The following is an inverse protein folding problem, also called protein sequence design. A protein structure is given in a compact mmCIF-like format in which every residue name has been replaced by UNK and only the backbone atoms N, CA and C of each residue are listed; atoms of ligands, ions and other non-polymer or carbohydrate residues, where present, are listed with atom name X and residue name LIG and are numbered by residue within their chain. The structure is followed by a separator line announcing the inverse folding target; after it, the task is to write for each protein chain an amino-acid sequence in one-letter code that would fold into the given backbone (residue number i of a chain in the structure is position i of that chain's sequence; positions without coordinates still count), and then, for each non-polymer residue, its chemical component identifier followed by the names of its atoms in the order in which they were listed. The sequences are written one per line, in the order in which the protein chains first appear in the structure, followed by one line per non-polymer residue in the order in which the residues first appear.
data_IF_650355316671
#
_entry.id   IF_650355316671
#
_cell.length_a   1.000
_cell.length_b   1.000
_cell.length_c   1.000
_cell.angle_alpha   90.00
_cell.angle_beta   90.00
_cell.angle_gamma   90.00
#
_symmetry.space_group_name_H-M   'P 1'
#
loop_
_entity.id
_entity.type
_entity.pdbx_description
1 polymer ?
#
# COMPACT_ATOMS: atom_id res chain seq x y z
N UNK A 1 46.35 4.15 9.80
CA UNK A 1 46.08 2.87 8.52
C UNK A 1 44.93 2.74 8.22
N UNK A 2 44.91 3.47 6.89
CA UNK A 2 43.54 3.42 6.48
C UNK A 2 42.90 1.97 5.93
N UNK A 3 41.90 1.88 5.94
CA UNK A 3 41.06 0.41 5.97
C UNK A 3 40.97 0.00 4.83
N UNK A 4 40.95 -1.16 3.97
CA UNK A 4 41.14 -1.40 2.17
C UNK A 4 39.71 -1.09 2.05
N UNK A 5 39.39 -0.46 1.54
CA UNK A 5 37.70 -0.14 0.88
C UNK A 5 37.72 -1.48 0.37
N UNK A 6 36.65 -2.31 0.80
CA UNK A 6 35.60 -3.12 0.11
C UNK A 6 34.86 -3.07 -0.79
N UNK A 7 35.72 -3.55 -2.03
CA UNK A 7 35.02 -3.57 -3.04
C UNK A 7 33.79 -4.09 -3.40
N UNK A 8 32.32 -3.99 -2.93
CA UNK A 8 31.16 -4.76 -3.23
C UNK A 8 30.92 -4.75 -4.54
N UNK A 9 30.92 -6.06 -5.33
CA UNK A 9 30.14 -6.15 -6.51
C UNK A 9 28.79 -6.09 -6.31
N UNK A 10 27.91 -4.93 -7.01
CA UNK A 10 26.37 -4.74 -6.87
C UNK A 10 25.54 -5.54 -7.92
N UNK A 11 24.75 -6.16 -7.78
CA UNK A 11 24.34 -6.55 -9.13
C UNK A 11 23.19 -5.70 -10.00
N UNK A 12 23.14 -6.08 -11.07
CA UNK A 12 21.57 -5.53 -11.54
C UNK A 12 21.07 -5.96 -12.57
N UNK A 13 19.39 -5.80 -12.18
CA UNK A 13 18.49 -6.10 -13.08
C UNK A 13 18.25 -5.53 -14.27
N UNK A 14 17.87 -6.23 -15.67
CA UNK A 14 17.91 -5.38 -17.02
C UNK A 14 16.02 -5.58 -17.04
N UNK A 15 15.30 -4.65 -17.17
CA UNK A 15 14.09 -4.57 -17.76
C UNK A 15 14.00 -4.91 -18.97
N UNK A 16 13.44 -6.11 -19.38
CA UNK A 16 13.40 -6.29 -21.00
C UNK A 16 12.88 -5.35 -21.70
N UNK A 17 11.78 -4.87 -21.44
CA UNK A 17 10.87 -3.55 -22.23
C UNK A 17 11.36 -2.41 -22.12
N UNK A 18 11.79 -1.97 -21.05
CA UNK A 18 12.68 -0.46 -21.35
C UNK A 18 13.92 -0.39 -21.20
N UNK A 19 15.05 -1.54 -21.35
CA UNK A 19 16.32 -1.51 -21.22
C UNK A 19 16.57 -1.07 -20.09
N UNK A 20 15.75 -0.69 -19.21
CA UNK A 20 16.75 0.12 -17.67
C UNK A 20 17.28 -0.63 -17.19
N UNK A 21 18.33 -0.09 -16.45
CA UNK A 21 18.87 -1.50 -15.16
C UNK A 21 18.55 -0.84 -13.80
N UNK A 22 18.40 -1.86 -13.13
CA UNK A 22 17.84 -1.55 -11.62
C UNK A 22 19.03 -2.29 -10.46
N UNK A 23 19.28 -1.76 -9.94
CA UNK A 23 20.26 -1.92 -9.06
C UNK A 23 19.38 -2.95 -7.74
N UNK A 24 20.19 -4.34 -7.77
CA UNK A 24 19.51 -5.05 -6.74
C UNK A 24 20.04 -4.69 -5.25
N UNK A 25 19.27 -4.36 -4.67
CA UNK A 25 20.23 -3.80 -3.07
C UNK A 25 19.13 -4.40 -2.02
N UNK A 26 19.03 -5.58 -1.55
CA UNK A 26 18.09 -6.26 -0.27
C UNK A 26 18.39 -5.21 1.12
N UNK A 27 19.41 -4.38 1.03
CA UNK A 27 19.39 -3.48 2.35
C UNK A 27 18.55 -1.78 2.23
N UNK A 28 18.01 -2.17 0.49
CA UNK A 28 17.15 -0.98 0.52
C UNK A 28 15.68 -1.65 1.06
N UNK A 29 15.02 -0.97 2.24
CA UNK A 29 13.52 -1.26 2.16
C UNK A 29 12.47 -1.06 1.10
N UNK A 30 12.95 -0.31 0.25
CA UNK A 30 11.95 0.32 -0.53
C UNK A 30 12.25 0.12 -2.04
N UNK A 31 11.39 0.15 -3.22
CA UNK A 31 11.87 0.33 -4.34
C UNK A 31 11.39 1.72 -4.89
N UNK A 32 12.93 2.19 -5.67
CA UNK A 32 13.07 3.81 -5.95
C UNK A 32 13.33 3.91 -7.16
N UNK A 33 13.09 4.82 -7.78
CA UNK A 33 13.74 5.19 -9.31
C UNK A 33 13.88 6.81 -9.39
N UNK A 34 15.07 7.09 -10.00
CA UNK A 34 14.98 8.76 -10.29
C UNK A 34 13.93 9.70 -10.71
N UNK A 35 13.82 10.78 -10.55
CA UNK A 35 13.41 11.39 -10.98
C UNK A 35 13.50 11.77 -12.35
N UNK A 36 12.36 11.70 -13.62
CA UNK A 36 12.01 12.36 -14.97
C UNK A 36 13.27 13.47 -15.01
N UNK A 37 13.45 14.08 -16.07
CA UNK A 37 14.45 15.26 -16.53
C UNK A 37 12.93 16.07 -16.81
N UNK A 38 11.62 15.86 -17.00
CA UNK A 38 10.11 16.76 -17.34
C UNK A 38 9.57 16.64 -15.93
N UNK A 39 10.03 16.05 -14.81
CA UNK A 39 9.20 15.88 -13.85
C UNK A 39 9.54 17.43 -12.79
N UNK A 40 8.24 17.76 -12.51
CA UNK A 40 8.30 19.43 -11.78
C UNK A 40 8.94 18.86 -10.54
N UNK A 41 9.77 19.13 -10.07
CA UNK A 41 10.60 18.78 -8.75
C UNK A 41 10.16 19.60 -7.23
N UNK A 42 8.76 19.69 -7.16
CA UNK A 42 7.81 20.23 -6.09
C UNK A 42 8.00 19.46 -5.07
N UNK A 43 8.55 19.36 -3.74
CA UNK A 43 8.63 18.52 -2.67
C UNK A 43 6.70 17.74 -2.29
N UNK A 44 6.48 16.71 -3.02
CA UNK A 44 5.11 16.55 -3.34
C UNK A 44 4.98 15.29 -2.08
N UNK A 45 4.38 14.94 -1.09
CA UNK A 45 4.11 13.82 -0.04
C UNK A 45 4.86 14.17 1.54
N UNK A 46 4.34 14.12 2.72
CA UNK A 46 4.76 13.68 3.84
C UNK A 46 5.91 12.36 4.61
N UNK A 47 6.60 12.19 3.28
CA UNK A 47 8.06 11.10 3.54
C UNK A 47 8.83 11.38 3.16
N UNK A 48 9.74 10.83 4.56
CA UNK A 48 11.43 11.68 4.24
C UNK A 48 11.72 10.12 3.73
N UNK A 49 13.01 9.68 2.61
CA UNK A 49 13.29 9.20 2.71
C UNK A 49 15.28 9.01 3.15
N UNK A 50 16.15 8.10 3.87
CA UNK A 50 16.95 8.49 4.25
C UNK A 50 18.14 7.24 3.79
N UNK A 51 19.23 7.95 3.37
CA UNK A 51 20.33 6.90 2.78
C UNK A 51 20.85 6.47 4.44
N UNK A 52 21.71 5.03 4.02
CA UNK A 52 22.07 4.14 5.26
C UNK A 52 22.95 5.34 6.29
N UNK A 53 23.64 6.24 5.83
CA UNK A 53 24.82 6.89 6.44
C UNK A 53 23.51 8.18 7.22
N UNK A 54 22.36 8.33 6.89
CA UNK A 54 21.15 9.22 7.04
C UNK A 54 21.32 10.32 6.85
N UNK A 55 21.75 10.48 5.21
CA UNK A 55 21.66 11.53 4.86
C UNK A 55 19.80 11.81 4.43
N UNK A 56 18.85 13.08 4.59
CA UNK A 56 17.99 12.92 3.73
C UNK A 56 17.75 13.00 2.27
N UNK A 57 17.45 12.08 1.52
CA UNK A 57 17.26 11.74 -0.01
C UNK A 57 15.49 12.44 -0.28
N UNK A 58 15.81 13.92 -0.86
CA UNK A 58 14.70 13.89 -1.43
C UNK A 58 14.06 13.26 -1.87
N UNK A 59 12.32 13.18 -2.12
CA UNK A 59 11.59 12.49 -2.54
C UNK A 59 10.36 13.61 -3.41
N UNK A 60 9.89 13.22 -4.16
CA UNK A 60 9.45 13.68 -5.81
C UNK A 60 7.70 12.88 -5.84
N UNK A 61 7.50 11.77 -5.17
CA UNK A 61 6.42 11.43 -5.28
C UNK A 61 6.35 9.73 -5.20
N UNK A 62 5.47 8.85 -6.34
CA UNK A 62 5.49 8.04 -6.65
C UNK A 62 4.95 7.82 -7.78
N UNK A 63 5.34 6.53 -8.76
CA UNK A 63 4.92 5.87 -10.32
C UNK A 63 5.05 4.68 -9.92
N UNK A 64 3.99 4.49 -10.61
CA UNK A 64 3.43 2.45 -10.64
C UNK A 64 4.19 2.33 -12.01
N UNK A 65 5.09 0.83 -12.37
CA UNK A 65 5.87 0.22 -13.41
C UNK A 65 5.88 -0.95 -13.31
N UNK A 66 5.59 -1.22 -14.52
CA UNK A 66 5.42 -2.71 -15.17
C UNK A 66 6.70 -2.58 -15.60
N UNK A 67 7.63 -4.50 -14.85
CA UNK A 67 8.94 -4.66 -15.46
C UNK A 67 8.41 -6.01 -16.01
N UNK A 68 9.29 -6.02 -16.89
CA UNK A 68 9.66 -7.25 -18.01
C UNK A 68 10.67 -7.95 -17.27
N UNK A 69 11.27 -8.98 -16.17
CA UNK A 69 12.42 -9.56 -15.67
C UNK A 69 12.78 -10.86 -16.71
N UNK A 70 11.69 -11.30 -17.56
CA UNK A 70 11.78 -12.37 -18.08
C UNK A 70 11.73 -13.90 -17.17
N UNK A 71 10.83 -13.65 -16.35
CA UNK A 71 10.60 -14.68 -15.61
C UNK A 71 9.01 -15.47 -15.68
N UNK A 72 8.19 -14.93 -16.96
CA UNK A 72 7.22 -15.52 -17.89
C UNK A 72 6.12 -14.88 -16.91
N UNK A 73 6.18 -13.82 -16.52
CA UNK A 73 5.06 -12.83 -15.40
C UNK A 73 5.75 -11.43 -15.29
N UNK A 74 4.61 -10.80 -15.42
CA UNK A 74 4.39 -9.11 -15.39
C UNK A 74 4.75 -8.81 -13.50
N UNK A 75 5.63 -8.16 -13.72
CA UNK A 75 5.84 -7.17 -12.09
C UNK A 75 5.60 -6.18 -12.27
N UNK A 76 4.04 -5.86 -11.43
CA UNK A 76 3.70 -4.35 -11.69
C UNK A 76 4.35 -3.45 -10.05
N UNK A 77 4.90 -2.75 -10.26
CA UNK A 77 5.14 -2.23 -8.60
C UNK A 77 4.98 -0.65 -8.18
N UNK A 78 4.73 -0.25 -7.54
CA UNK A 78 4.72 1.53 -6.92
C UNK A 78 6.24 1.47 -6.55
N UNK A 79 6.85 2.58 -7.54
CA UNK A 79 8.23 2.96 -7.42
C UNK A 79 8.21 4.25 -6.01
N UNK A 80 8.77 4.84 -5.73
CA UNK A 80 9.18 6.15 -4.91
C UNK A 80 9.89 6.63 -5.96
N UNK A 81 9.86 8.12 -6.12
CA UNK A 81 10.68 9.02 -7.29
C UNK A 81 11.71 9.63 -5.81
N UNK A 82 12.81 9.33 -6.23
CA UNK A 82 14.13 10.10 -5.17
C UNK A 82 14.98 10.47 -5.80
N UNK A 83 15.63 11.51 -5.45
CA UNK A 83 17.44 11.92 -5.86
C UNK A 83 18.26 10.84 -5.62
N UNK A 84 18.47 9.69 -6.49
CA UNK A 84 19.46 8.97 -6.58
C UNK A 84 19.95 8.43 -7.93
N UNK A 85 21.03 8.30 -7.72
CA UNK A 85 21.62 8.18 -9.64
C UNK A 85 21.61 6.92 -9.97
N UNK A 86 20.69 6.01 -9.90
CA UNK A 86 20.52 4.53 -9.87
C UNK A 86 19.14 4.25 -9.99
N UNK A 87 18.18 3.77 -10.20
CA UNK A 87 16.61 2.82 -10.30
C UNK A 87 17.18 1.45 -9.10
N UNK A 88 16.67 1.39 -7.88
CA UNK A 88 16.46 0.40 -6.65
C UNK A 88 15.63 -0.34 -6.72
N UNK A 89 15.86 -2.23 -6.70
CA UNK A 89 14.82 -2.96 -5.90
C UNK A 89 15.85 -2.93 -4.68
N UNK A 90 14.46 -2.82 -4.04
CA UNK A 90 14.16 -3.25 -2.75
C UNK A 90 13.46 -4.14 -2.36
N UNK A 91 13.83 -4.69 -0.76
CA UNK A 91 13.54 -5.99 -0.54
C UNK A 91 11.87 -6.24 -0.32
N UNK A 92 11.28 -5.12 -0.35
CA UNK A 92 10.03 -4.74 -0.82
C UNK A 92 9.93 -5.68 -1.80
N UNK A 93 9.85 -5.22 -2.97
CA UNK A 93 9.89 -5.82 -4.37
C UNK A 93 10.10 -7.38 -4.54
N UNK A 94 11.38 -7.66 -3.75
CA UNK A 94 11.60 -8.86 -3.69
C UNK A 94 10.97 -9.98 -3.05
N UNK A 95 10.40 -9.28 -1.31
CA UNK A 95 9.40 -10.16 -0.73
C UNK A 95 8.23 -10.27 -1.25
N UNK A 96 7.68 -9.60 -2.08
CA UNK A 96 6.42 -9.28 -2.40
C UNK A 96 5.96 -10.45 -3.65
N UNK A 97 7.05 -10.57 -4.34
CA UNK A 97 7.20 -11.41 -5.82
C UNK A 97 8.11 -12.95 -5.37
N UNK A 98 8.18 -13.07 -3.89
CA UNK A 98 9.08 -14.30 -3.88
C UNK A 98 10.24 -14.42 -4.82
N UNK A 99 11.18 -13.40 -4.84
CA UNK A 99 12.34 -13.52 -5.63
C UNK A 99 13.54 -13.73 -4.57
N UNK A 100 14.29 -14.70 -4.86
CA UNK A 100 15.60 -14.72 -4.67
C UNK A 100 16.60 -14.36 -5.03
N UNK A 101 17.97 -13.49 -4.37
CA UNK A 101 18.98 -13.45 -4.99
C UNK A 101 20.07 -14.48 -4.52
N UNK A 102 20.50 -14.42 -5.56
CA UNK A 102 21.96 -15.99 -5.96
C UNK A 102 22.78 -14.98 -6.29
N UNK A 103 23.73 -15.07 -5.28
CA UNK A 103 25.30 -13.99 -4.94
C UNK A 103 26.26 -15.16 -6.00
N UNK A 104 26.03 -16.05 -5.87
CA UNK A 104 27.28 -16.68 -6.11
C UNK A 104 26.83 -17.27 -8.02
N UNK A 105 25.94 -17.02 -8.63
CA UNK A 105 25.69 -17.54 -9.69
C UNK A 105 25.20 -15.83 -10.11
N UNK A 106 25.29 -15.11 -9.94
CA UNK A 106 24.99 -13.66 -10.07
C UNK A 106 23.56 -13.78 -10.69
N UNK A 107 22.59 -13.90 -10.20
CA UNK A 107 21.46 -14.11 -10.80
C UNK A 107 20.07 -14.30 -9.83
N UNK A 108 18.73 -13.45 -10.22
CA UNK A 108 17.57 -13.31 -9.56
C UNK A 108 16.79 -15.08 -9.51
N UNK A 109 16.46 -15.39 -8.93
CA UNK A 109 15.33 -16.46 -9.07
C UNK A 109 13.99 -16.06 -8.62
N UNK A 110 13.15 -16.93 -9.10
CA UNK A 110 11.80 -16.52 -8.75
C UNK A 110 11.21 -18.14 -8.37
N UNK A 111 10.97 -17.87 -7.07
CA UNK A 111 10.83 -19.18 -5.84
C UNK A 111 9.03 -19.39 -6.42
N UNK A 112 8.19 -18.86 -7.43
CA UNK A 112 6.81 -19.41 -7.64
C UNK A 112 6.91 -20.30 -8.63
N UNK A 113 7.71 -19.43 -9.57
CA UNK A 113 7.98 -19.89 -11.55
C UNK A 113 9.29 -21.05 -11.58
N UNK A 114 10.29 -20.85 -10.38
CA UNK A 114 11.33 -21.98 -10.24
C UNK A 114 12.44 -21.35 -11.69
N UNK A 115 12.33 -20.08 -12.36
CA UNK A 115 13.00 -19.07 -13.20
C UNK A 115 13.39 -18.37 -12.66
N UNK A 116 14.78 -18.27 -13.72
CA UNK A 116 15.75 -17.44 -13.43
C UNK A 116 15.86 -16.28 -14.54
N UNK A 117 16.28 -14.82 -13.64
CA UNK A 117 17.04 -14.09 -14.92
C UNK A 117 18.52 -13.58 -13.98
N UNK A 118 19.34 -13.65 -15.52
CA UNK A 118 20.87 -13.17 -15.34
C UNK A 118 20.72 -11.45 -14.43
N UNK A 119 21.79 -11.46 -13.62
CA UNK A 119 22.31 -9.97 -13.10
C UNK A 119 23.58 -9.53 -13.58
N UNK A 120 23.38 -8.00 -14.03
CA UNK A 120 25.00 -7.64 -14.31
C UNK A 120 25.41 -6.98 -13.18
N UNK A 121 26.76 -7.62 -13.03
CA UNK A 121 27.62 -6.93 -11.88
C UNK A 121 28.16 -5.95 -12.29
N UNK A 122 27.93 -4.82 -11.74
CA UNK A 122 28.98 -3.47 -12.06
C UNK A 122 29.46 -3.08 -10.62
N UNK A 123 30.55 -2.29 -10.49
CA UNK A 123 31.06 -1.30 -9.30
C UNK A 123 30.72 0.07 -8.98
N UNK A 124 29.90 -0.42 -8.33
CA UNK A 124 29.19 1.42 -7.89
C UNK A 124 29.20 1.89 -6.55
N UNK A 125 29.43 2.62 -6.08
CA UNK A 125 28.97 3.38 -4.44
C UNK A 125 28.24 3.95 -4.46
N UNK A 126 27.04 3.59 -3.78
CA UNK A 126 25.36 4.58 -3.41
C UNK A 126 25.24 4.01 -2.34
N UNK A 127 24.89 4.31 -1.05
CA UNK A 127 24.13 4.56 0.01
C UNK A 127 23.47 3.61 0.08
N UNK A 128 22.68 2.62 1.03
CA UNK A 128 21.58 1.90 0.99
C UNK A 128 20.37 3.03 1.15
N UNK A 129 19.19 2.83 1.17
CA UNK A 129 18.39 3.19 1.44
C UNK A 129 16.85 3.05 2.54
N UNK A 130 17.19 3.62 3.82
CA UNK A 130 16.23 3.49 4.66
C UNK A 130 15.02 4.42 4.87
N UNK A 131 13.92 4.15 4.93
CA UNK A 131 12.63 4.75 5.62
C UNK A 131 12.42 5.44 6.86
N UNK A 132 13.69 5.56 7.73
CA UNK A 132 13.70 5.57 8.91
C UNK A 132 14.86 6.50 9.45
N UNK A 133 14.76 7.70 9.92
CA UNK A 133 15.46 8.44 10.58
C UNK A 133 16.84 7.65 11.26
N UNK A 134 17.87 7.06 11.68
CA UNK A 134 18.43 6.47 12.75
C UNK A 134 18.58 7.34 13.71
N UNK A 135 18.23 8.20 14.32
CA UNK A 135 18.26 9.14 15.28
C UNK A 135 16.71 9.00 15.83
N UNK A 136 15.98 8.21 16.02
CA UNK A 136 14.75 7.61 16.57
C UNK A 136 15.01 7.37 18.16
N UNK A 137 14.70 7.32 18.77
CA UNK A 137 14.63 6.19 19.61
C UNK A 137 14.50 5.29 19.78
N UNK A 138 13.31 5.19 18.94
CA UNK A 138 12.25 3.72 18.93
C UNK A 138 12.26 2.68 17.86
N UNK A 139 13.66 3.46 16.60
CA UNK A 139 14.23 2.74 15.76
C UNK A 139 14.14 1.17 16.06
N UNK A 140 14.72 0.74 16.79
CA UNK A 140 14.71 -1.06 17.45
C UNK A 140 13.39 -1.80 17.13
N UNK A 141 12.25 -0.91 17.22
CA UNK A 141 10.79 -1.33 17.26
C UNK A 141 10.21 -1.42 15.51
N UNK A 142 10.81 -0.32 15.40
CA UNK A 142 10.37 -0.02 13.17
C UNK A 142 11.46 -1.60 12.56
N UNK A 143 12.34 -1.74 13.28
CA UNK A 143 13.06 -2.70 12.28
C UNK A 143 13.03 -4.31 13.12
N UNK A 144 11.85 -4.26 13.79
CA UNK A 144 11.79 -5.62 14.11
C UNK A 144 10.28 -5.83 13.67
N UNK A 145 9.68 -4.78 13.34
CA UNK A 145 8.51 -5.30 12.63
C UNK A 145 8.38 -4.48 10.97
N UNK A 146 9.43 -4.70 10.80
CA UNK A 146 9.64 -4.25 8.82
C UNK A 146 8.92 -4.72 8.21
N UNK A 147 7.96 -5.74 8.17
CA UNK A 147 6.88 -6.51 7.30
C UNK A 147 5.44 -5.89 7.71
N UNK A 148 5.48 -5.12 8.23
CA UNK A 148 4.20 -4.16 8.66
C UNK A 148 4.36 -2.76 8.07
N UNK A 149 6.02 -2.21 8.05
CA UNK A 149 6.30 -1.05 7.85
C UNK A 149 6.14 -0.45 6.26
N UNK A 150 6.43 -1.87 5.44
CA UNK A 150 6.21 -2.06 3.92
C UNK A 150 4.91 -2.57 3.65
N UNK A 151 3.99 -1.42 2.89
CA UNK A 151 2.97 -1.13 2.09
C UNK A 151 2.56 -1.92 0.92
N UNK A 152 4.27 -2.53 0.36
CA UNK A 152 4.17 -3.87 -0.45
C UNK A 152 3.72 -5.08 0.12
N UNK A 153 4.04 -5.49 1.32
CA UNK A 153 4.24 -6.78 1.62
C UNK A 153 2.86 -7.05 2.06
N UNK A 154 1.42 -7.00 1.46
CA UNK A 154 0.23 -7.49 1.59
C UNK A 154 0.39 -9.19 1.69
N UNK A 155 0.61 -9.69 2.63
CA UNK A 155 0.67 -10.96 3.36
C UNK A 155 -0.31 -11.71 3.48
N UNK A 156 -0.92 -12.85 2.59
CA UNK A 156 -2.10 -13.24 2.31
C UNK A 156 -3.23 -13.91 4.05
N UNK A 157 -4.36 -13.63 3.51
CA UNK A 157 -5.64 -13.77 4.64
C UNK A 157 -4.94 -13.07 6.12
N UNK A 158 -6.43 -12.15 6.28
CA UNK A 158 -6.86 -11.47 7.06
C UNK A 158 -7.03 -12.18 8.45
N UNK A 159 -6.56 -12.74 9.51
CA UNK A 159 -6.88 -13.96 10.18
C UNK A 159 -8.14 -13.71 11.54
N UNK A 160 -8.72 -12.29 10.88
CA UNK A 160 -9.94 -12.02 11.71
C UNK A 160 -11.38 -12.59 11.18
N UNK A 161 -11.99 -12.36 11.90
CA UNK A 161 -13.99 -13.01 11.68
C UNK A 161 -14.77 -12.14 11.21
N UNK A 162 -13.62 -10.88 11.41
CA UNK A 162 -15.25 -9.32 10.87
C UNK A 162 -15.07 -9.94 9.33
N UNK A 163 -16.24 -9.66 8.55
CA UNK A 163 -17.10 -9.70 7.60
C UNK A 163 -18.25 -8.27 7.33
N UNK A 164 -17.60 -7.77 6.08
CA UNK A 164 -18.50 -6.38 5.43
C UNK A 164 -19.88 -6.91 4.98
N UNK A 165 -21.04 -6.95 5.75
CA UNK A 165 -22.21 -7.32 5.26
C UNK A 165 -23.14 -6.02 4.68
N UNK A 166 -24.05 -5.97 3.63
CA UNK A 166 -24.42 -5.01 2.75
C UNK A 166 -26.18 -5.39 2.50
N UNK A 167 -26.92 -5.34 3.87
CA UNK A 167 -28.48 -5.93 3.87
C UNK A 167 -29.19 -3.99 3.14
N UNK A 168 -30.08 -5.58 2.43
CA UNK A 168 -31.07 -4.30 0.99
C UNK A 168 -31.88 -4.75 1.44
N UNK A 169 -33.20 -3.63 1.22
CA UNK A 169 -34.19 -4.27 0.99
C UNK A 169 -34.77 -3.84 -0.62
N UNK A 170 -35.72 -4.21 -1.55
CA UNK A 170 -35.95 -4.22 -2.80
C UNK A 170 -34.94 -4.84 -4.02
N UNK A 171 -35.85 -4.41 -5.17
CA UNK A 171 -34.99 -5.40 -6.14
C UNK A 171 -33.53 -4.66 -6.32
N UNK A 172 -32.88 -5.43 -7.47
CA UNK A 172 -31.71 -4.85 -7.97
C UNK A 172 -31.14 -3.25 -8.64
N UNK A 173 -30.24 -2.67 -7.73
CA UNK A 173 -30.53 -1.38 -8.28
C UNK A 173 -29.39 -0.93 -9.69
N UNK A 174 -29.78 -0.59 -10.47
CA UNK A 174 -28.59 -0.37 -11.78
C UNK A 174 -28.44 1.09 -12.24
N UNK A 175 -27.43 0.79 -12.46
CA UNK A 175 -26.83 1.92 -13.20
C UNK A 175 -25.98 1.89 -14.74
N UNK A 176 -26.12 3.05 -15.49
CA UNK A 176 -25.49 2.78 -17.06
C UNK A 176 -23.87 3.24 -16.35
N UNK A 177 -22.44 2.68 -17.24
CA UNK A 177 -21.66 3.52 -17.30
C UNK A 177 -21.48 4.38 -17.67
N UNK A 178 -20.52 5.45 -16.70
CA UNK A 178 -20.02 6.86 -17.52
C UNK A 178 -19.15 6.85 -18.05
N UNK A 179 -19.02 8.11 -19.21
CA UNK A 179 -17.96 8.57 -20.07
C UNK A 179 -17.05 8.87 -19.37
N UNK A 180 -15.86 8.41 -19.80
CA UNK A 180 -14.03 9.02 -18.86
C UNK A 180 -13.94 9.67 -19.79
N UNK A 181 -13.23 10.98 -19.51
CA UNK A 181 -12.38 12.01 -20.27
C UNK A 181 -10.91 10.83 -20.62
N UNK A 182 -10.56 10.82 -22.22
CA UNK A 182 -9.42 10.17 -22.25
C UNK A 182 -8.09 10.22 -21.18
N UNK A 183 -7.81 11.33 -20.97
CA UNK A 183 -6.73 11.21 -19.78
C UNK A 183 -6.95 10.13 -18.31
N UNK A 184 -7.91 10.46 -18.16
CA UNK A 184 -8.64 9.57 -16.75
C UNK A 184 -8.96 8.07 -17.01
N UNK A 185 -9.00 7.65 -18.51
CA UNK A 185 -9.52 6.25 -18.99
C UNK A 185 -8.38 5.32 -18.70
N UNK A 186 -7.08 6.03 -18.93
CA UNK A 186 -5.85 5.29 -19.57
C UNK A 186 -5.48 5.07 -18.07
N UNK A 187 -5.13 5.77 -17.00
CA UNK A 187 -4.97 6.25 -15.43
C UNK A 187 -5.85 5.10 -15.14
N UNK A 188 -7.22 5.06 -15.07
CA UNK A 188 -8.19 4.06 -14.40
C UNK A 188 -8.06 3.11 -14.72
N UNK A 189 -7.87 2.44 -16.28
CA UNK A 189 -7.60 1.06 -16.18
C UNK A 189 -6.34 0.46 -15.78
N UNK A 190 -5.13 0.98 -15.68
CA UNK A 190 -3.82 0.78 -15.17
C UNK A 190 -4.52 0.57 -13.47
N UNK A 191 -5.03 1.48 -12.70
CA UNK A 191 -5.55 1.17 -11.74
C UNK A 191 -6.28 0.05 -10.87
N UNK A 192 -7.63 -0.44 -12.31
CA UNK A 192 -8.09 -1.35 -12.24
C UNK A 192 -7.56 -3.01 -12.19
N UNK A 193 -6.93 -2.90 -13.21
CA UNK A 193 -5.92 -3.63 -13.80
C UNK A 193 -4.69 -4.39 -12.34
N UNK A 194 -4.57 -3.24 -11.44
CA UNK A 194 -3.81 -3.69 -10.24
C UNK A 194 -4.77 -4.15 -9.07
N UNK A 195 -6.00 -3.99 -9.40
CA UNK A 195 -6.96 -4.75 -7.73
C UNK A 195 -7.59 -6.09 -8.48
N UNK A 196 -7.32 -5.98 -9.73
CA UNK A 196 -7.68 -7.49 -10.26
C UNK A 196 -6.58 -8.24 -10.11
N UNK A 197 -5.42 -7.49 -9.85
CA UNK A 197 -4.24 -8.59 -9.96
C UNK A 197 -3.82 -8.75 -8.56
N UNK A 198 -4.04 -8.37 -7.59
CA UNK A 198 -4.49 -7.78 -6.01
C UNK A 198 -5.75 -8.65 -5.71
N UNK A 199 -6.74 -9.04 -6.84
CA UNK A 199 -7.48 -10.20 -6.41
C UNK A 199 -8.71 -9.10 -5.37
N UNK A 200 -8.61 -7.92 -5.42
CA UNK A 200 -9.44 -7.28 -4.87
C UNK A 200 -11.01 -7.31 -5.60
N UNK A 201 -10.35 -6.65 -6.62
CA UNK A 201 -12.23 -6.97 -7.59
C UNK A 201 -11.55 -8.62 -8.36
N UNK A 202 -13.30 -8.63 -9.09
CA UNK A 202 -13.06 -9.64 -10.22
C UNK A 202 -14.36 -9.46 -11.00
N UNK A 203 -14.21 -10.02 -12.09
CA UNK A 203 -15.04 -9.45 -13.17
C UNK A 203 -16.52 -10.07 -13.05
N UNK A 204 -17.60 -9.26 -13.16
CA UNK A 204 -19.03 -9.93 -11.95
C UNK A 204 -19.45 -10.39 -13.49
N UNK A 205 -21.03 -11.07 -12.99
CA UNK A 205 -22.17 -10.71 -13.88
C UNK A 205 -23.36 -10.56 -12.87
N UNK A 206 -23.39 -9.57 -12.14
CA UNK A 206 -24.38 -9.23 -11.26
C UNK A 206 -25.59 -8.41 -11.75
N UNK A 207 -26.51 -8.65 -10.75
CA UNK A 207 -28.16 -7.96 -11.16
C UNK A 207 -27.65 -6.85 -10.80
N UNK A 208 -26.62 -6.45 -10.20
CA UNK A 208 -26.46 -4.82 -9.46
C UNK A 208 -25.51 -4.01 -10.28
N UNK A 209 -25.56 -3.01 -10.53
CA UNK A 209 -24.67 -1.66 -11.17
C UNK A 209 -24.69 -0.30 -10.27
N UNK A 210 -23.40 -0.42 -10.21
CA UNK A 210 -22.92 1.32 -9.56
C UNK A 210 -22.11 1.79 -10.56
N UNK A 211 -22.58 2.80 -10.98
CA UNK A 211 -21.88 3.76 -12.34
C UNK A 211 -20.22 3.75 -11.43
N UNK A 212 -19.03 3.64 -11.86
CA UNK A 212 -17.60 4.46 -11.64
C UNK A 212 -17.87 5.60 -11.71
N UNK A 213 -16.99 6.11 -10.41
CA UNK A 213 -16.47 7.17 -10.01
C UNK A 213 -15.33 7.80 -10.15
N UNK A 214 -14.44 8.23 -10.28
CA UNK A 214 -12.68 8.93 -9.98
C UNK A 214 -12.06 10.26 -9.21
N UNK A 215 -12.02 9.56 -8.09
CA UNK A 215 -11.81 10.49 -7.17
C UNK A 215 -10.33 11.23 -7.44
N UNK A 216 -9.87 11.92 -7.89
CA UNK A 216 -8.22 12.40 -8.18
C UNK A 216 -7.59 12.75 -6.75
N UNK A 217 -6.37 11.56 -6.43
CA UNK A 217 -5.40 12.04 -4.91
C UNK A 217 -4.75 13.00 -5.57
N UNK A 218 -3.94 14.00 -4.42
CA UNK A 218 -3.01 14.70 -4.22
C UNK A 218 -1.50 14.85 -5.10
N UNK A 219 -1.51 13.22 -5.27
CA UNK A 219 -0.16 12.38 -5.96
C UNK A 219 -0.20 12.04 -7.15
N UNK A 220 -1.35 12.81 -7.96
CA UNK A 220 -1.35 12.92 -9.27
C UNK A 220 -1.79 11.23 -9.54
N UNK A 221 -2.28 10.27 -8.74
CA UNK A 221 -3.02 9.02 -8.67
C UNK A 221 -4.25 9.38 -8.70
N UNK A 222 -5.51 8.71 -9.57
CA UNK A 222 -6.59 8.14 -9.43
C UNK A 222 -7.24 7.23 -8.53
N UNK A 223 -8.15 7.04 -7.46
CA UNK A 223 -8.68 6.61 -6.74
C UNK A 223 -10.13 5.68 -7.74
N UNK A 224 -10.37 4.88 -8.32
CA UNK A 224 -11.28 4.35 -9.15
C UNK A 224 -12.47 4.13 -7.73
N UNK A 225 -13.57 4.59 -7.84
CA UNK A 225 -14.25 3.99 -6.62
C UNK A 225 -15.93 3.71 -7.18
N UNK A 226 -16.93 3.10 -6.39
CA UNK A 226 -17.79 2.98 -7.12
C UNK A 226 -19.33 4.18 -6.72
N UNK A 227 -20.16 4.62 -7.50
CA UNK A 227 -20.60 5.63 -7.25
C UNK A 227 -22.09 4.74 -6.62
N UNK A 228 -21.92 4.29 -5.29
CA UNK A 228 -22.78 3.46 -4.53
C UNK A 228 -24.00 4.09 -3.90
N UNK A 229 -24.53 5.47 -4.16
CA UNK A 229 -25.57 6.39 -3.72
C UNK A 229 -26.62 5.78 -3.60
N UNK A 230 -27.33 5.12 -4.97
CA UNK A 230 -28.67 4.45 -4.76
C UNK A 230 -28.36 3.31 -4.29
N UNK A 231 -27.50 2.49 -3.98
CA UNK A 231 -27.14 1.40 -3.12
C UNK A 231 -27.09 1.46 -1.88
N UNK A 232 -26.73 2.58 -1.44
CA UNK A 232 -26.72 2.71 -0.18
C UNK A 232 -28.14 3.61 0.13
N UNK A 233 -29.44 4.29 -0.47
CA UNK A 233 -30.10 4.43 -0.32
C UNK A 233 -31.43 3.48 -0.34
N UNK A 234 -31.21 2.36 -0.51
CA UNK A 234 -31.81 0.56 -0.16
C UNK A 234 -30.76 -0.03 0.74
N UNK A 235 -29.81 0.25 1.28
CA UNK A 235 -28.97 -0.26 2.40
C UNK A 235 -29.76 0.00 3.91
N UNK A 236 -29.68 -1.30 4.61
CA UNK A 236 -30.10 -0.36 5.84
C UNK A 236 -28.86 -0.40 6.77
N UNK A 237 -28.86 1.04 7.44
CA UNK A 237 -28.00 1.82 7.93
C UNK A 237 -27.19 0.67 9.68
N UNK A 238 -25.97 0.56 9.47
CA UNK A 238 -25.61 0.24 10.43
C UNK A 238 -25.50 1.27 11.52
N UNK A 239 -26.05 1.04 12.90
CA UNK A 239 -26.00 2.29 13.74
C UNK A 239 -24.54 2.08 14.95
N UNK A 240 -23.87 1.40 14.37
CA UNK A 240 -22.36 0.65 15.18
C UNK A 240 -22.23 2.43 15.71
N UNK A 241 -21.28 2.61 17.24
CA UNK A 241 -21.14 3.71 17.46
C UNK A 241 -19.68 4.46 16.77
N UNK A 242 -19.67 5.55 16.31
CA UNK A 242 -18.70 6.17 15.91
C UNK A 242 -18.11 7.14 17.74
N UNK A 243 -16.74 6.78 17.73
CA UNK A 243 -16.35 7.91 18.92
C UNK A 243 -16.49 9.13 18.27
N UNK A 244 -16.71 9.94 19.46
CA UNK A 244 -16.57 10.96 19.08
C UNK A 244 -15.33 11.88 19.87
N UNK A 245 -14.80 12.68 18.88
CA UNK A 245 -13.71 13.31 18.81
C UNK A 245 -13.14 14.12 20.01
N UNK A 246 -14.39 14.87 20.90
CA UNK A 246 -14.32 15.56 22.19
C UNK A 246 -14.06 14.23 23.15
N UNK A 247 -14.47 13.47 23.37
CA UNK A 247 -14.04 12.10 24.21
C UNK A 247 -12.83 11.93 24.26
N UNK A 248 -12.19 11.70 23.30
CA UNK A 248 -10.49 11.66 22.94
C UNK A 248 -10.01 12.47 23.83
N UNK A 249 -10.36 14.19 23.45
CA UNK A 249 -9.13 14.88 24.08
C UNK A 249 -8.98 14.53 25.84
N UNK A 250 -10.05 14.62 26.25
CA UNK A 250 -9.85 13.93 27.83
C UNK A 250 -8.87 12.56 28.00
N UNK A 251 -8.58 11.49 27.57
CA UNK A 251 -8.20 10.45 27.44
C UNK A 251 -6.31 11.15 26.83
N UNK A 252 -6.12 11.85 25.96
CA UNK A 252 -4.56 12.39 25.96
C UNK A 252 -4.66 13.30 27.18
N UNK A 253 -5.17 13.42 28.74
CA UNK A 253 -4.87 14.78 29.28
C UNK A 253 -3.49 13.79 30.18
N UNK A 254 -2.75 14.81 30.27
CA UNK A 254 -1.21 14.34 30.96
C UNK A 254 -0.12 13.27 29.95
N UNK A 255 -0.47 13.12 28.71
CA UNK A 255 0.09 12.54 27.87
C UNK A 255 1.05 13.03 27.29
N UNK A 256 2.00 12.95 27.17
CA UNK A 256 3.33 13.58 26.19
C UNK A 256 3.75 13.12 25.29
N UNK A 257 3.54 11.95 24.99
CA UNK A 257 4.48 11.16 24.05
C UNK A 257 3.31 10.26 22.93
N UNK A 258 2.92 10.69 21.56
CA UNK A 258 2.04 10.21 20.83
C UNK A 258 3.04 9.76 19.28
N UNK A 259 2.42 8.52 18.85
CA UNK A 259 3.05 8.07 17.81
C UNK A 259 1.23 7.81 16.95
N UNK A 260 1.51 8.28 15.77
CA UNK A 260 0.26 7.86 14.38
C UNK A 260 0.75 6.63 13.69
N UNK A 261 -0.02 5.72 13.77
CA UNK A 261 -0.11 4.84 12.83
C UNK A 261 -1.16 4.96 11.99
N UNK A 262 -0.81 5.06 10.54
CA UNK A 262 -1.54 4.92 9.28
C UNK A 262 -1.73 3.16 8.84
N UNK A 263 -2.42 3.28 8.41
CA UNK A 263 -3.32 1.73 8.03
C UNK A 263 -3.14 1.99 6.73
N UNK A 264 -2.07 1.10 5.79
CA UNK A 264 -1.90 0.98 4.11
C UNK A 264 -3.23 0.47 3.82
N UNK A 265 -4.51 1.07 2.87
CA UNK A 265 -5.35 -0.21 2.61
C UNK A 265 -5.96 -0.46 3.64
N UNK A 266 -6.65 0.03 4.34
CA UNK A 266 -6.87 -1.00 6.01
C UNK A 266 -8.27 -1.53 5.18
N UNK A 267 -9.21 -0.83 4.31
CA UNK A 267 -10.72 -1.06 3.46
C UNK A 267 -10.36 -2.66 2.75
N UNK A 268 -8.97 -2.91 2.28
CA UNK A 268 -9.50 -3.99 1.31
C UNK A 268 -8.82 -4.98 2.15
N UNK A 269 -8.68 -5.05 3.73
CA UNK A 269 -8.77 -6.07 4.56
C UNK A 269 -9.53 -6.71 5.10
N UNK A 270 -10.52 -5.92 4.76
CA UNK A 270 -12.13 -6.82 5.51
C UNK A 270 -12.62 -7.48 4.32
N UNK A 271 -12.92 -8.85 3.83
CA UNK A 271 -13.54 -9.18 3.01
C UNK A 271 -15.24 -9.14 2.98
N UNK A 272 -15.87 -8.50 1.89
CA UNK A 272 -17.48 -8.54 1.83
C UNK A 272 -18.34 -10.14 1.76
N UNK A 273 -19.18 -10.11 2.67
CA UNK A 273 -19.86 -11.65 2.60
C UNK A 273 -20.00 -11.83 1.17
N UNK A 274 -19.76 -13.34 0.70
CA UNK A 274 -19.65 -13.47 -0.46
C UNK A 274 -21.24 -13.38 -0.99
N UNK A 275 -22.58 -13.14 -0.46
CA UNK A 275 -23.30 -13.46 -0.90
C UNK A 275 -24.00 -11.81 -1.21
N UNK A 276 -22.85 -10.47 -0.93
CA UNK A 276 -22.77 -9.69 -0.36
C UNK A 276 -22.28 -8.62 -1.49
N UNK A 277 -20.98 -9.69 -2.37
CA UNK A 277 -19.64 -9.40 -3.40
C UNK A 277 -21.04 -8.72 -4.34
N UNK A 278 -22.03 -9.79 -4.94
CA UNK A 278 -22.89 -9.00 -6.51
C UNK A 278 -23.19 -7.28 -6.06
N UNK A 279 -23.52 -6.88 -4.69
CA UNK A 279 -24.28 -5.89 -4.69
C UNK A 279 -23.05 -4.41 -4.90
N UNK A 280 -21.59 -4.68 -5.02
CA UNK A 280 -20.71 -4.10 -4.95
C UNK A 280 -20.37 -3.92 -6.78
N UNK A 281 -21.42 -4.46 -7.83
CA UNK A 281 -20.34 -4.20 -8.94
C UNK A 281 -20.80 -2.84 -9.48
N UNK A 282 -19.44 -2.90 -10.18
CA UNK A 282 -19.02 -1.37 -10.59
C UNK A 282 -19.08 -1.87 -12.01
N UNK A 283 -19.73 -0.56 -12.63
CA UNK A 283 -20.02 -0.77 -14.64
C UNK A 283 -18.92 0.56 -15.16
N UNK A 284 -17.92 -0.33 -15.42
CA UNK A 284 -16.97 0.66 -16.32
C UNK A 284 -17.19 0.82 -17.74
N UNK A 285 -16.50 1.78 -18.54
CA UNK A 285 -16.66 1.90 -19.78
C UNK A 285 -15.87 0.53 -20.81
N UNK A 286 -15.29 -0.59 -19.89
CA UNK A 286 -14.73 -1.47 -20.30
C UNK A 286 -14.96 -3.17 -19.70
N UNK A 287 -16.33 -2.79 -19.08
CA UNK A 287 -17.22 -4.46 -18.39
C UNK A 287 -17.76 -4.18 -16.78
N UNK A 288 -17.98 -5.46 -16.06
CA UNK A 288 -18.99 -4.93 -14.89
C UNK A 288 -17.54 -5.98 -14.18
N UNK A 289 -17.25 -5.11 -12.69
CA UNK A 289 -16.50 -5.85 -12.03
C UNK A 289 -16.68 -5.71 -10.36
N UNK A 290 -17.09 -6.53 -9.54
CA UNK A 290 -17.36 -6.70 -8.54
C UNK A 290 -15.85 -6.33 -7.41
N UNK A 291 -16.63 -5.64 -6.14
CA UNK A 291 -15.30 -5.85 -4.98
C UNK A 291 -15.34 -6.82 -4.18
N UNK A 292 -14.20 -7.55 -3.39
CA UNK A 292 -14.40 -8.81 -3.09
C UNK A 292 -14.19 -8.14 -1.56
N UNK A 293 -13.48 -7.09 -1.27
CA UNK A 293 -13.06 -6.93 0.34
C UNK A 293 -13.64 -5.11 -0.35
N UNK A 294 -13.61 -4.73 1.66
CA UNK A 294 -14.60 -3.87 1.50
C UNK A 294 -13.89 -2.32 0.52
N UNK A 295 -14.52 -1.50 0.08
CA UNK A 295 -14.48 -0.70 -0.66
C UNK A 295 -14.49 0.87 -0.67
N UNK A 296 -14.28 1.99 -0.78
CA UNK A 296 -14.85 3.48 -0.31
C UNK A 296 -16.27 3.13 -0.44
N UNK A 297 -17.60 4.13 -0.42
CA UNK A 297 -18.69 4.67 -0.25
C UNK A 297 -19.42 4.00 -0.55
N UNK A 298 -19.50 2.70 0.13
CA UNK A 298 -20.71 1.93 0.65
C UNK A 298 -20.61 2.88 2.27
N UNK A 299 -22.31 2.89 2.67
CA UNK A 299 -22.78 3.49 3.49
C UNK A 299 -22.26 3.24 5.18
N UNK A 300 -22.09 1.79 5.31
CA UNK A 300 -22.25 0.84 6.37
C UNK A 300 -20.13 0.52 6.57
N UNK A 301 -19.37 0.73 5.59
CA UNK A 301 -17.83 0.88 5.55
C UNK A 301 -17.18 1.16 6.45
N UNK A 302 -17.60 2.64 7.40
CA UNK A 302 -16.63 3.22 8.09
C UNK A 302 -16.98 1.89 9.79
N UNK A 303 -18.54 1.63 9.88
CA UNK A 303 -18.52 1.11 10.92
C UNK A 303 -18.41 -0.21 10.82
N UNK A 304 -17.98 -0.97 10.15
CA UNK A 304 -17.72 -2.11 9.88
C UNK A 304 -15.67 -1.94 10.11
N UNK A 305 -15.49 -1.15 9.60
CA UNK A 305 -13.76 -0.89 9.60
C UNK A 305 -13.97 -0.72 11.25
N UNK A 306 -14.35 0.39 11.82
CA UNK A 306 -14.38 0.91 13.52
C UNK A 306 -14.75 -0.81 14.33
N UNK A 307 -15.88 -1.67 14.32
CA UNK A 307 -16.27 -2.99 14.81
C UNK A 307 -14.78 -3.92 14.88
N UNK A 308 -13.85 -3.52 13.38
CA UNK A 308 -13.10 -4.29 13.19
C UNK A 308 -11.84 -4.24 14.33
N UNK A 309 -11.51 -2.59 13.87
CA UNK A 309 -10.69 -1.70 14.96
C UNK A 309 -10.32 -2.21 16.45
N UNK A 310 -11.93 -2.46 16.77
CA UNK A 310 -12.22 -2.22 18.64
C UNK A 310 -11.86 -4.00 18.62
N UNK A 311 -12.11 -4.63 17.81
CA UNK A 311 -11.84 -6.28 17.94
C UNK A 311 -10.04 -6.05 18.22
N UNK A 312 -9.41 -5.81 17.20
CA UNK A 312 -7.63 -5.69 17.02
C UNK A 312 -7.33 -4.83 18.58
N UNK A 313 -7.77 -3.76 19.01
CA UNK A 313 -6.97 -3.04 20.20
C UNK A 313 -7.72 -3.08 21.14
N UNK A 314 -8.76 -4.29 21.16
CA UNK A 314 -9.60 -4.41 22.62
C UNK A 314 -8.41 -5.02 23.38
N UNK A 315 -8.49 -4.05 25.11
CA UNK A 315 -7.43 -4.33 26.20
C UNK A 315 -6.29 -3.21 25.59
N UNK A 316 -6.20 -2.64 24.51
CA UNK A 316 -4.83 -1.41 24.82
C UNK A 316 -5.77 0.21 25.11
N UNK A 317 -6.02 0.08 26.15
CA UNK A 317 -6.29 1.62 26.11
C UNK A 317 -5.57 3.04 25.93
N UNK A 318 -4.80 2.86 25.69
CA UNK A 318 -3.76 4.04 25.47
C UNK A 318 -3.55 3.89 23.89
N UNK A 319 -4.74 3.39 22.91
CA UNK A 319 -4.73 3.48 21.80
C UNK A 319 -5.95 4.41 21.32
N UNK A 320 -6.26 5.04 20.61
CA UNK A 320 -7.14 5.61 19.93
C UNK A 320 -7.25 5.22 18.82
N UNK A 321 -8.67 4.64 17.93
CA UNK A 321 -8.75 4.58 16.47
C UNK A 321 -10.10 5.60 16.01
N UNK A 322 -9.79 6.59 14.80
CA UNK A 322 -10.85 7.21 14.14
C UNK A 322 -10.35 6.69 12.62
N UNK A 323 -11.46 5.74 12.07
CA UNK A 323 -11.02 5.21 10.73
C UNK A 323 -9.59 4.52 10.42
N UNK A 324 -8.93 5.23 9.19
CA UNK A 324 -7.91 4.31 9.30
C UNK A 324 -6.58 4.58 10.11
N UNK A 325 -6.90 5.95 10.75
CA UNK A 325 -5.80 6.75 11.68
C UNK A 325 -6.12 5.92 13.04
N UNK A 326 -4.44 5.70 13.68
CA UNK A 326 -4.25 5.22 14.72
C UNK A 326 -3.66 5.83 15.50
N UNK A 327 -4.19 6.29 16.65
CA UNK A 327 -3.51 6.97 17.79
C UNK A 327 -2.66 6.36 19.03
N UNK A 328 -1.13 5.89 19.32
CA UNK A 328 -0.99 5.59 20.64
C UNK A 328 -0.22 7.00 21.31
N UNK A 329 -0.75 6.91 22.68
CA UNK A 329 -0.15 7.88 23.28
C UNK A 329 0.12 7.41 25.18
N UNK A 330 1.45 7.74 25.18
CA UNK A 330 1.65 7.70 26.28
C UNK A 330 2.70 8.69 27.74
N UNK A 331 2.57 8.72 28.53
CA UNK A 331 3.35 9.50 29.71
C UNK A 331 5.27 10.05 29.53
N UNK A 332 5.48 8.70 29.28
CA UNK A 332 6.96 8.86 29.20
C UNK A 332 7.19 8.25 28.09
N UNK A 333 9.07 7.70 27.64
CA UNK A 333 9.58 7.41 26.69
C UNK A 333 9.25 5.88 26.72
N UNK A 334 9.41 5.16 28.41
CA UNK A 334 9.65 3.84 28.58
C UNK A 334 8.36 2.81 28.50
N UNK A 335 6.97 3.63 29.02
CA UNK A 335 5.71 3.21 28.53
C UNK A 335 5.30 3.49 27.02
N UNK A 336 5.54 4.42 26.36
CA UNK A 336 5.63 4.41 25.17
C UNK A 336 6.24 3.27 24.38
N UNK A 337 7.24 2.58 24.29
CA UNK A 337 8.11 1.42 24.42
C UNK A 337 7.46 0.18 24.65
N UNK A 338 7.48 0.31 25.85
CA UNK A 338 6.04 -1.00 25.89
C UNK A 338 4.85 -0.99 24.99
N UNK A 339 4.08 0.08 24.73
CA UNK A 339 3.14 0.42 24.81
C UNK A 339 2.78 -0.28 22.84
N UNK A 340 4.06 0.37 22.39
CA UNK A 340 4.24 -0.07 20.62
C UNK A 340 4.56 -1.35 20.49
N UNK A 341 5.08 -2.03 21.54
CA UNK A 341 5.44 -3.53 21.08
C UNK A 341 4.39 -4.56 21.50
N UNK A 342 3.08 -4.05 22.13
CA UNK A 342 2.17 -5.01 22.11
C UNK A 342 1.21 -5.32 21.07
#
# INVERSE_FOLDING_TARGET
MAEPSQHTSRLFLLDRKSGQKFLIDSGSEICVIPPSPTMNKSPQFNFSLFSANNTKIPAYGMVRKELSLGLRRPFIWTFKIADVSSPIIGADFLKHFNLLIDLKKKRLMDLETSLFTPCVSSNIVQPSILTVDANISFKNILSEYQDLSNPSLISKSASHGTVHHIITTGPPVTARPRRLHPKLYDAVKVEFEFLLAQGIIRPSKSPWSSPLHVVPKSDSTVRPVGDYRQLNSVTEFDSYPMPYLNDFVHALHGKRIFSKIDIFKAFHQIPIAECDIPKTAVTTPWGLYEYTHLCFGLVNAPQTFMRFMHEVLRGLPFCFVYLDDILCYSENAEEHRSHLTL
#
